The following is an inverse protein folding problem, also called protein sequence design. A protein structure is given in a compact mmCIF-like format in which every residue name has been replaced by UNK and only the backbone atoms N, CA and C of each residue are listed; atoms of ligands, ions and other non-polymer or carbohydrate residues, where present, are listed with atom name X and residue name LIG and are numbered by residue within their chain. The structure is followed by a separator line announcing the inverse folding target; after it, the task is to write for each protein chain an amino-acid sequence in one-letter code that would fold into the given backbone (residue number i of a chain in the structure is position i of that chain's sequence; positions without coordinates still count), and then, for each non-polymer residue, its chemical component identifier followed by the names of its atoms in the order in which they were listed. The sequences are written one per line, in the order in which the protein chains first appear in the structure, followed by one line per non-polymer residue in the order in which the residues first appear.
data_IF_391738639272
#
_entry.id   IF_391738639272
#
_cell.length_a   1.000
_cell.length_b   1.000
_cell.length_c   1.000
_cell.angle_alpha   90.00
_cell.angle_beta   90.00
_cell.angle_gamma   90.00
#
_symmetry.space_group_name_H-M   'P 1'
#
loop_
_entity.id
_entity.type
_entity.pdbx_description
1 polymer ?
#
# COMPACT_ATOMS: atom_id res chain seq x y z
N UNK A 1 25.18 -21.18 65.68
CA UNK A 1 24.73 -21.58 63.91
C UNK A 1 23.41 -22.49 63.89
N UNK A 2 22.70 -22.39 62.60
CA UNK A 2 22.28 -23.43 62.41
C UNK A 2 22.72 -24.39 61.64
N UNK A 3 22.70 -25.42 61.53
CA UNK A 3 23.79 -26.38 60.97
C UNK A 3 23.49 -26.59 59.50
N UNK A 4 24.67 -26.72 58.92
CA UNK A 4 25.03 -26.44 57.08
C UNK A 4 24.36 -27.09 56.51
N UNK A 5 23.68 -28.58 57.24
CA UNK A 5 22.85 -29.18 56.01
C UNK A 5 21.06 -29.04 56.40
N UNK A 6 20.87 -28.23 57.37
CA UNK A 6 19.43 -27.47 57.46
C UNK A 6 19.58 -26.29 56.79
N UNK A 7 20.42 -25.55 56.58
CA UNK A 7 20.58 -24.28 55.87
C UNK A 7 20.26 -24.38 54.23
N UNK A 8 21.38 -25.30 53.76
CA UNK A 8 21.34 -25.86 52.44
C UNK A 8 19.96 -26.60 51.78
N UNK A 9 19.29 -27.13 52.72
CA UNK A 9 18.42 -27.54 52.66
C UNK A 9 17.43 -26.89 52.04
N UNK A 10 17.30 -25.59 53.15
CA UNK A 10 16.23 -24.87 52.86
C UNK A 10 16.17 -23.65 51.99
N UNK A 11 17.78 -23.47 51.75
CA UNK A 11 18.27 -22.42 50.44
C UNK A 11 17.35 -23.37 49.28
N UNK A 12 17.58 -24.64 49.30
CA UNK A 12 16.87 -25.39 48.00
C UNK A 12 14.94 -25.13 47.63
N UNK A 13 14.12 -25.13 49.22
CA UNK A 13 13.22 -24.80 49.15
C UNK A 13 12.88 -22.89 48.74
N UNK A 14 13.44 -22.21 49.14
CA UNK A 14 14.15 -21.00 49.29
C UNK A 14 13.72 -20.66 48.02
N UNK A 15 14.53 -21.27 46.80
CA UNK A 15 14.83 -20.99 45.37
C UNK A 15 13.82 -21.26 44.74
N UNK A 16 12.77 -22.41 45.13
CA UNK A 16 11.82 -22.54 44.26
C UNK A 16 10.89 -21.75 44.83
N UNK A 17 10.51 -20.75 46.31
CA UNK A 17 9.52 -20.23 46.73
C UNK A 17 9.18 -19.03 45.90
N UNK A 18 10.96 -18.60 45.56
CA UNK A 18 11.24 -17.19 44.66
C UNK A 18 10.60 -17.76 43.52
N UNK A 19 11.27 -18.51 42.51
CA UNK A 19 10.67 -18.63 41.37
C UNK A 19 9.05 -19.02 41.07
N UNK A 20 8.49 -20.05 42.14
CA UNK A 20 6.49 -19.48 41.84
C UNK A 20 6.32 -18.29 42.19
N UNK A 21 7.31 -17.46 43.01
CA UNK A 21 6.21 -16.13 43.77
C UNK A 21 6.84 -14.80 42.65
N UNK A 22 8.08 -15.45 41.71
CA UNK A 22 8.47 -14.43 40.46
C UNK A 22 7.30 -14.87 39.36
N UNK A 23 6.57 -16.10 38.98
CA UNK A 23 5.85 -16.14 37.92
C UNK A 23 4.45 -15.91 38.37
N UNK A 24 4.17 -16.05 39.53
CA UNK A 24 2.74 -15.29 40.07
C UNK A 24 2.83 -14.00 40.01
N UNK A 25 3.63 -13.33 39.86
CA UNK A 25 3.62 -11.66 39.85
C UNK A 25 4.34 -11.12 38.79
N UNK A 26 4.99 -11.75 37.86
CA UNK A 26 4.86 -11.73 36.51
C UNK A 26 3.63 -11.90 35.33
N UNK A 27 2.46 -12.96 35.63
CA UNK A 27 1.87 -13.39 34.98
C UNK A 27 0.69 -12.33 35.68
N UNK A 28 0.38 -11.83 36.72
CA UNK A 28 -0.25 -10.44 37.08
C UNK A 28 0.32 -9.19 36.61
N UNK A 29 1.32 -8.62 36.18
CA UNK A 29 1.63 -7.52 35.82
C UNK A 29 0.87 -7.67 34.21
N UNK A 30 1.67 -8.94 33.44
CA UNK A 30 1.64 -9.28 32.25
C UNK A 30 0.04 -9.07 31.93
N UNK A 31 -1.05 -9.62 32.75
CA UNK A 31 -2.24 -9.41 32.53
C UNK A 31 -2.80 -7.48 32.39
N UNK A 32 -1.97 -6.68 33.17
CA UNK A 32 -2.27 -5.24 33.37
C UNK A 32 -1.39 -4.60 32.21
N UNK A 33 -0.64 -5.26 31.58
CA UNK A 33 0.06 -4.82 30.38
C UNK A 33 -0.40 -5.36 29.34
N UNK A 34 -1.38 -6.22 29.04
CA UNK A 34 -2.00 -6.36 27.87
C UNK A 34 -3.38 -5.74 28.17
N UNK A 35 -4.07 -5.56 28.89
CA UNK A 35 -4.88 -4.47 29.34
C UNK A 35 -4.36 -3.22 28.94
N UNK A 36 -3.33 -2.47 29.62
CA UNK A 36 -3.13 -1.67 28.94
C UNK A 36 -2.66 -1.46 27.51
N UNK A 37 -2.15 -2.12 26.94
CA UNK A 37 -1.67 -2.27 25.68
C UNK A 37 -2.97 -2.13 24.61
N UNK A 38 -4.31 -3.34 24.83
CA UNK A 38 -5.86 -3.28 24.37
C UNK A 38 -6.04 -1.68 24.47
N UNK A 39 -6.14 -1.13 25.52
CA UNK A 39 -6.36 0.38 25.62
C UNK A 39 -5.65 0.86 25.02
N UNK A 40 -4.26 1.12 24.41
CA UNK A 40 -3.58 1.52 23.71
C UNK A 40 -3.69 1.78 22.79
N UNK A 41 -3.85 0.15 21.98
CA UNK A 41 -4.35 0.30 20.45
C UNK A 41 -5.19 0.18 20.00
N UNK A 42 -6.35 0.24 21.12
CA UNK A 42 -7.78 1.05 20.56
C UNK A 42 -7.76 2.64 19.99
N UNK A 43 -6.68 3.41 21.34
CA UNK A 43 -6.66 4.68 20.88
C UNK A 43 -5.71 4.93 20.08
N UNK A 44 -4.73 4.35 19.20
CA UNK A 44 -4.02 4.74 18.00
C UNK A 44 -5.05 4.43 16.75
N UNK A 45 -5.32 3.31 16.61
CA UNK A 45 -6.98 2.89 15.74
C UNK A 45 -8.13 4.18 15.73
N UNK A 46 -8.39 4.88 17.47
CA UNK A 46 -9.14 6.19 17.22
C UNK A 46 -8.76 7.05 16.47
N UNK A 47 -7.20 7.42 17.00
CA UNK A 47 -6.51 9.11 17.46
C UNK A 47 -5.69 9.32 16.01
N UNK A 48 -5.29 8.28 15.31
CA UNK A 48 -4.69 8.51 13.90
C UNK A 48 -3.08 8.81 14.19
N UNK A 49 -3.05 9.71 15.30
CA UNK A 49 -1.71 10.56 15.60
C UNK A 49 -1.12 9.93 16.33
N UNK A 50 -0.65 8.88 16.84
CA UNK A 50 -0.05 8.28 17.14
C UNK A 50 0.76 6.78 17.22
N UNK A 51 1.84 6.65 17.72
CA UNK A 51 3.69 5.79 17.00
C UNK A 51 2.62 4.34 16.93
N UNK A 52 2.94 3.55 15.78
CA UNK A 52 2.81 2.16 15.53
C UNK A 52 2.61 1.54 16.91
N UNK A 53 1.38 0.84 16.90
CA UNK A 53 1.20 0.18 18.02
C UNK A 53 1.96 -1.28 18.54
N UNK A 54 2.72 -1.77 17.62
CA UNK A 54 3.15 -2.86 17.61
C UNK A 54 4.82 -2.73 18.75
N UNK A 55 5.45 -1.28 18.31
CA UNK A 55 6.92 -1.26 19.31
C UNK A 55 6.21 -1.30 20.95
N UNK A 56 5.00 -0.29 20.80
CA UNK A 56 5.01 0.06 22.14
C UNK A 56 4.59 -0.81 22.89
N UNK A 57 3.56 -1.92 23.04
CA UNK A 57 3.04 -3.36 22.93
C UNK A 57 3.98 -4.50 23.35
N UNK A 58 5.67 -4.08 22.85
CA UNK A 58 6.39 -5.14 23.55
C UNK A 58 7.17 -4.28 24.23
N UNK A 59 7.29 -3.07 24.34
CA UNK A 59 8.31 -2.41 25.47
C UNK A 59 7.15 -2.47 26.81
N UNK A 60 5.87 -2.82 26.92
CA UNK A 60 5.25 -2.70 28.09
C UNK A 60 5.43 -4.06 27.91
N UNK A 61 5.67 -5.38 27.62
CA UNK A 61 5.67 -6.05 27.99
C UNK A 61 6.98 -6.55 29.29
N UNK A 62 7.72 -5.89 28.18
CA UNK A 62 9.26 -6.04 28.95
C UNK A 62 9.30 -5.36 29.84
N UNK A 63 9.06 -4.27 30.28
CA UNK A 63 8.93 -3.45 31.41
C UNK A 63 8.15 -4.11 32.70
N UNK A 64 6.94 -4.84 32.21
CA UNK A 64 6.19 -5.73 33.06
C UNK A 64 6.72 -6.70 33.64
N UNK A 65 7.71 -7.29 32.66
CA UNK A 65 8.76 -8.71 33.11
C UNK A 65 9.30 -8.04 34.39
N UNK A 66 10.18 -6.67 33.90
CA UNK A 66 11.33 -6.33 34.85
C UNK A 66 11.08 -5.93 35.57
N UNK A 67 9.88 -5.30 36.22
CA UNK A 67 9.35 -4.77 37.79
C UNK A 67 9.33 -6.14 38.26
N UNK A 68 8.06 -7.01 37.46
CA UNK A 68 8.29 -7.95 38.27
C UNK A 68 9.13 -9.11 38.85
N UNK A 69 10.22 -9.06 38.28
CA UNK A 69 11.54 -9.47 38.99
C UNK A 69 11.94 -8.69 39.46
N UNK A 70 12.19 -7.37 39.65
CA UNK A 70 12.60 -6.32 40.38
C UNK A 70 11.41 -6.46 41.47
N UNK A 71 10.17 -6.26 41.45
CA UNK A 71 9.44 -6.51 42.90
C UNK A 71 9.88 -7.87 43.74
N UNK A 72 10.08 -8.96 42.98
CA UNK A 72 10.09 -10.06 43.74
C UNK A 72 11.79 -10.13 44.72
N UNK A 73 12.41 -9.12 43.80
CA UNK A 73 14.13 -9.21 44.13
C UNK A 73 13.90 -8.37 45.50
N UNK A 74 13.05 -7.18 45.78
CA UNK A 74 12.61 -6.63 46.49
C UNK A 74 11.66 -6.77 47.75
N UNK A 75 10.80 -8.38 47.43
CA UNK A 75 10.44 -8.75 48.51
C UNK A 75 10.58 -10.28 48.55
N UNK A 76 11.89 -10.82 48.74
CA UNK A 76 12.79 -12.01 48.59
C UNK A 76 12.28 -12.63 49.56
N UNK A 77 11.46 -13.73 49.81
CA UNK A 77 10.65 -15.09 51.23
C UNK A 77 12.38 -14.86 51.46
N UNK A 78 12.14 -15.03 53.16
CA UNK A 78 13.57 -15.12 54.14
C UNK A 78 13.45 -17.11 53.93
N UNK A 79 14.48 -17.35 54.82
CA UNK A 79 14.93 -18.99 55.07
C UNK A 79 13.68 -19.10 55.99
N UNK A 80 13.08 -17.99 56.97
CA UNK A 80 12.02 -18.46 57.60
C UNK A 80 10.99 -18.54 56.49
N UNK A 81 10.58 -18.08 55.61
CA UNK A 81 9.24 -18.46 55.09
C UNK A 81 9.45 -20.00 54.48
N UNK A 82 10.57 -20.03 53.86
CA UNK A 82 10.99 -21.33 53.67
C UNK A 82 10.78 -22.89 54.47
N UNK A 83 11.41 -22.50 55.37
CA UNK A 83 10.92 -23.43 56.99
C UNK A 83 9.47 -23.47 56.95
N UNK A 84 8.73 -22.45 57.48
CA UNK A 84 7.70 -22.47 57.76
C UNK A 84 6.72 -22.84 56.26
N UNK A 85 6.90 -22.62 55.21
CA UNK A 85 5.97 -23.52 54.11
C UNK A 85 6.26 -24.66 54.09
N UNK A 86 7.67 -25.09 54.21
CA UNK A 86 8.35 -26.89 53.93
C UNK A 86 6.99 -27.23 55.38
N UNK A 87 7.17 -26.80 56.67
CA UNK A 87 6.64 -27.14 57.52
C UNK A 87 4.63 -27.44 57.51
N UNK A 88 4.34 -26.49 56.51
CA UNK A 88 2.98 -26.56 55.99
C UNK A 88 2.63 -27.74 55.77
N UNK A 89 3.54 -27.59 54.18
CA UNK A 89 3.40 -28.45 53.01
C UNK A 89 3.56 -29.78 53.46
N UNK A 90 4.35 -30.48 54.52
CA UNK A 90 4.69 -31.47 54.81
C UNK A 90 4.24 -32.16 56.20
N UNK A 91 3.52 -31.35 56.81
CA UNK A 91 2.66 -31.30 57.92
C UNK A 91 3.74 -31.59 59.08
N UNK A 92 4.89 -31.27 59.23
CA UNK A 92 5.91 -31.46 59.95
C UNK A 92 5.66 -30.54 61.48
N UNK A 93 4.24 -29.31 61.99
CA UNK A 93 4.28 -29.55 63.08
C UNK A 93 5.18 -28.34 63.53
N UNK A 94 5.38 -27.63 62.80
CA UNK A 94 6.18 -26.51 62.99
C UNK A 94 8.08 -26.84 63.36
N UNK A 95 8.53 -27.98 63.22
CA UNK A 95 9.55 -28.75 63.75
C UNK A 95 10.68 -27.94 62.72
N UNK A 96 10.70 -27.44 61.65
CA UNK A 96 11.83 -27.13 60.49
C UNK A 96 11.60 -24.87 60.97
N UNK A 97 10.56 -25.06 61.04
CA UNK A 97 10.59 -23.42 61.72
C UNK A 97 11.30 -23.05 63.17
N UNK A 98 10.62 -23.91 64.03
CA UNK A 98 10.90 -23.73 65.65
C UNK A 98 12.87 -24.19 65.77
N UNK A 99 12.84 -25.03 64.80
CA UNK A 99 14.46 -25.28 64.74
C UNK A 99 15.53 -23.92 64.48
N UNK A 100 14.85 -23.62 63.67
CA UNK A 100 15.50 -21.89 62.58
C UNK A 100 15.47 -21.25 63.19
N UNK A 101 14.69 -20.80 64.11
CA UNK A 101 14.54 -19.88 65.27
C UNK A 101 15.32 -20.02 66.34
N UNK A 102 15.26 -21.51 67.07
CA UNK A 102 16.52 -21.48 68.24
C UNK A 102 17.31 -22.10 67.66
N UNK A 103 17.78 -22.27 66.84
CA UNK A 103 19.23 -22.28 66.25
C UNK A 103 20.52 -21.48 67.10
N UNK A 104 20.46 -20.00 67.48
CA UNK A 104 21.32 -19.49 68.10
C UNK A 104 21.43 -20.13 69.31
N UNK A 105 20.48 -21.05 70.31
CA UNK A 105 20.44 -21.17 71.48
C UNK A 105 20.60 -22.56 72.09
N UNK A 106 21.66 -23.00 70.56
CA UNK A 106 21.87 -24.83 70.91
C UNK A 106 22.56 -24.97 71.64
N UNK A 107 23.65 -24.21 71.80
CA UNK A 107 24.49 -24.50 72.96
C UNK A 107 24.01 -24.42 74.73
N UNK A 108 23.40 -23.51 74.70
CA UNK A 108 22.45 -22.86 75.93
C UNK A 108 21.64 -24.13 76.93
N UNK A 109 20.91 -24.45 75.59
CA UNK A 109 19.94 -25.38 76.03
C UNK A 109 19.77 -26.73 74.87
N UNK A 110 20.13 -28.29 76.17
CA UNK A 110 20.35 -29.34 75.38
C UNK A 110 19.16 -29.58 74.86
N UNK A 111 17.73 -29.05 75.31
CA UNK A 111 16.50 -29.47 74.68
C UNK A 111 16.87 -29.04 73.34
N UNK A 112 16.94 -27.83 72.73
CA UNK A 112 16.96 -27.28 71.78
C UNK A 112 17.88 -27.56 70.96
N UNK A 113 19.37 -28.56 71.47
CA UNK A 113 20.45 -29.19 70.60
C UNK A 113 19.63 -30.15 69.57
N UNK A 114 18.80 -30.79 70.55
CA UNK A 114 18.10 -32.11 70.39
C UNK A 114 16.66 -32.08 68.81
N UNK A 115 16.39 -31.07 69.43
CA UNK A 115 15.05 -30.43 68.64
C UNK A 115 15.77 -30.03 67.12
N UNK A 116 17.01 -29.64 67.09
CA UNK A 116 17.93 -29.36 65.95
C UNK A 116 18.20 -30.65 65.14
N UNK A 117 18.77 -31.78 65.97
CA UNK A 117 19.04 -32.77 65.57
C UNK A 117 17.74 -33.68 64.91
N UNK A 118 16.64 -33.61 65.12
CA UNK A 118 15.82 -33.87 64.91
C UNK A 118 14.84 -33.21 63.29
N UNK A 119 15.30 -31.92 63.59
CA UNK A 119 15.23 -31.11 62.45
C UNK A 119 16.03 -31.56 61.20
N UNK A 120 17.10 -31.83 61.35
CA UNK A 120 17.99 -32.20 60.47
C UNK A 120 18.08 -33.08 59.59
N UNK A 121 17.61 -34.17 60.40
CA UNK A 121 17.07 -35.84 60.11
C UNK A 121 16.03 -35.49 59.20
N UNK A 122 14.93 -34.93 59.44
CA UNK A 122 13.70 -34.57 58.57
C UNK A 122 13.77 -33.51 57.49
N UNK A 123 14.92 -32.51 57.29
CA UNK A 123 15.28 -31.78 56.49
C UNK A 123 16.34 -32.59 55.69
N UNK A 124 16.57 -33.92 55.73
CA UNK A 124 17.76 -34.33 54.76
C UNK A 124 16.80 -35.16 54.08
N UNK A 125 15.28 -35.76 54.20
CA UNK A 125 14.56 -36.40 53.66
C UNK A 125 13.55 -35.68 53.05
N UNK A 126 13.84 -33.68 52.74
CA UNK A 126 12.94 -32.98 52.87
C UNK A 126 12.95 -32.76 51.08
N UNK A 127 11.85 -33.63 50.59
CA UNK A 127 12.02 -33.43 48.43
C UNK A 127 10.92 -32.12 48.76
N UNK A 128 11.78 -31.02 48.03
CA UNK A 128 11.69 -29.78 47.61
C UNK A 128 10.08 -29.56 46.77
N UNK A 129 9.98 -30.55 46.25
CA UNK A 129 9.19 -30.75 44.82
C UNK A 129 7.83 -30.87 45.61
N UNK A 130 7.71 -31.76 46.74
CA UNK A 130 6.46 -31.90 47.80
C UNK A 130 6.68 -30.39 48.84
N UNK A 131 7.44 -29.97 49.05
CA UNK A 131 7.47 -29.09 49.95
C UNK A 131 6.83 -27.32 49.32
N UNK A 132 7.20 -27.48 48.17
CA UNK A 132 6.30 -26.82 46.95
C UNK A 132 6.18 -26.91 45.69
N UNK A 133 4.88 -27.57 45.56
CA UNK A 133 4.65 -28.35 44.38
C UNK A 133 4.03 -27.14 43.14
N UNK A 134 4.59 -27.25 42.21
CA UNK A 134 4.38 -26.52 41.01
C UNK A 134 2.86 -25.66 40.48
N UNK A 135 2.42 -24.60 41.03
CA UNK A 135 1.37 -24.41 40.86
C UNK A 135 1.18 -23.73 39.77
N UNK A 136 0.17 -23.75 39.14
CA UNK A 136 -0.25 -23.01 37.67
C UNK A 136 -0.95 -21.80 38.57
N UNK A 137 -0.34 -20.40 37.95
CA UNK A 137 -0.83 -19.22 38.71
C UNK A 137 -2.48 -19.01 38.14
N UNK A 138 -3.54 -18.99 38.87
CA UNK A 138 -4.78 -19.02 38.76
C UNK A 138 -5.36 -17.92 37.69
N UNK A 139 -4.45 -16.65 38.00
CA UNK A 139 -4.08 -15.69 37.03
C UNK A 139 -3.89 -15.79 35.40
N UNK A 140 -3.17 -17.15 35.14
CA UNK A 140 -2.95 -17.21 33.51
C UNK A 140 -4.09 -17.40 33.06
N UNK A 141 -5.31 -17.68 33.15
CA UNK A 141 -6.70 -17.52 32.34
C UNK A 141 -6.93 -16.01 32.17
N UNK A 142 -6.70 -15.43 33.15
CA UNK A 142 -7.06 -14.25 32.87
C UNK A 142 -6.08 -13.55 31.78
N UNK A 143 -4.75 -13.68 31.91
CA UNK A 143 -3.43 -13.61 31.11
C UNK A 143 -4.06 -13.82 29.31
N UNK A 144 -4.16 -14.90 29.54
CA UNK A 144 -4.47 -15.74 28.24
C UNK A 144 -5.69 -14.94 27.70
N UNK A 145 -6.82 -14.26 28.35
CA UNK A 145 -8.05 -13.88 28.05
C UNK A 145 -7.97 -12.50 27.35
N UNK A 146 -7.09 -11.51 28.20
CA UNK A 146 -6.59 -9.96 27.55
C UNK A 146 -5.65 -10.42 26.85
N UNK A 147 -4.68 -11.41 26.86
CA UNK A 147 -3.52 -11.63 25.54
C UNK A 147 -4.30 -12.13 24.25
N UNK A 148 -5.50 -12.42 24.07
CA UNK A 148 -6.65 -13.13 22.70
C UNK A 148 -6.71 -11.71 22.55
N UNK A 149 -7.59 -11.33 23.47
CA UNK A 149 -7.80 -9.81 23.13
C UNK A 149 -7.15 -8.93 22.56
N UNK A 150 -6.11 -8.21 23.35
CA UNK A 150 -4.77 -7.95 22.21
C UNK A 150 -4.34 -7.91 21.02
N UNK A 151 -4.60 -9.46 20.85
CA UNK A 151 -4.08 -9.91 19.57
C UNK A 151 -5.33 -10.06 18.88
N UNK A 152 -7.05 -10.15 18.89
CA UNK A 152 -7.82 -9.46 18.16
C UNK A 152 -8.03 -8.30 17.53
N UNK A 153 -7.54 -7.11 18.99
CA UNK A 153 -7.78 -5.75 18.18
C UNK A 153 -6.23 -5.55 17.49
N UNK A 154 -5.64 -6.04 17.29
CA UNK A 154 -4.22 -6.22 16.05
C UNK A 154 -4.50 -6.60 15.06
N UNK A 155 -5.33 -7.62 15.37
CA UNK A 155 -5.93 -8.23 13.61
C UNK A 155 -6.78 -7.50 12.90
N UNK A 156 -7.90 -6.63 13.61
CA UNK A 156 -9.39 -6.41 13.24
C UNK A 156 -8.25 -5.20 12.22
N UNK A 157 -9.10 -5.38 11.17
CA UNK A 157 -8.42 -4.04 10.09
C UNK A 157 -9.20 -2.53 11.06
N UNK A 158 -8.86 -1.43 10.85
CA UNK A 158 -9.11 -0.34 11.33
C UNK A 158 -10.10 -0.07 11.09
N UNK A 159 -11.00 -0.06 12.40
CA UNK A 159 -12.90 -0.16 11.81
C UNK A 159 -12.91 1.61 10.92
N UNK A 160 -13.68 1.11 10.05
CA UNK A 160 -13.98 2.77 9.63
C UNK A 160 -15.40 3.04 9.93
N UNK A 161 -16.39 2.72 11.06
CA UNK A 161 -17.81 3.05 11.46
C UNK A 161 -17.54 4.86 12.30
N UNK A 162 -16.56 5.19 12.63
CA UNK A 162 -15.59 6.30 13.64
C UNK A 162 -15.36 7.38 12.18
N UNK A 163 -15.30 7.69 10.58
CA UNK A 163 -14.63 8.32 10.49
C UNK A 163 -15.86 9.43 10.45
N UNK A 164 -14.78 10.90 11.13
CA UNK A 164 -15.64 11.95 10.18
C UNK A 164 -15.75 12.24 8.80
N UNK A 165 -17.03 13.09 8.94
CA UNK A 165 -17.78 13.41 7.27
C UNK A 165 -16.89 14.17 6.63
N UNK A 166 -15.65 14.91 7.08
CA UNK A 166 -14.91 15.44 6.61
C UNK A 166 -14.46 14.57 5.65
N UNK A 167 -13.78 13.47 6.56
CA UNK A 167 -12.63 12.65 5.59
C UNK A 167 -13.80 11.12 4.89
N UNK A 168 -14.69 11.27 4.64
CA UNK A 168 -15.62 10.97 3.78
C UNK A 168 -15.39 11.62 2.46
N UNK A 169 -15.51 13.45 2.08
CA UNK A 169 -15.57 13.80 1.50
C UNK A 169 -13.84 14.13 1.13
N UNK A 170 -13.07 13.83 1.53
CA UNK A 170 -11.93 13.60 0.84
C UNK A 170 -11.63 11.97 0.45
N UNK A 171 -11.78 10.76 1.38
CA UNK A 171 -12.05 9.76 0.22
C UNK A 171 -13.38 9.84 -1.14
N UNK A 172 -14.11 10.22 -1.26
CA UNK A 172 -14.68 10.26 -2.23
C UNK A 172 -13.90 11.20 -3.31
N UNK A 173 -13.42 12.21 -2.70
CA UNK A 173 -12.53 12.51 -4.00
C UNK A 173 -11.36 12.40 -4.38
N UNK A 174 -10.67 11.09 -3.52
CA UNK A 174 -9.39 10.24 -3.91
C UNK A 174 -10.12 8.62 -4.67
N UNK A 175 -11.10 8.55 -4.42
CA UNK A 175 -11.82 7.98 -5.04
C UNK A 175 -12.52 8.43 -6.54
N UNK A 176 -12.76 9.49 -6.80
CA UNK A 176 -13.09 10.22 -7.80
C UNK A 176 -11.43 10.27 -8.84
N UNK A 177 -10.86 10.62 -8.18
CA UNK A 177 -9.31 10.61 -8.93
C UNK A 177 -8.79 9.61 -8.96
N UNK A 178 -8.52 8.40 -8.41
CA UNK A 178 -8.33 6.96 -8.75
C UNK A 178 -9.55 6.10 -9.91
N UNK A 179 -10.58 6.59 -10.13
CA UNK A 179 -10.99 6.29 -11.25
C UNK A 179 -11.13 6.98 -12.38
N UNK A 180 -10.36 8.38 -12.43
CA UNK A 180 -9.78 9.08 -13.52
C UNK A 180 -8.85 8.39 -14.28
N UNK A 181 -7.64 7.86 -13.05
CA UNK A 181 -6.31 7.30 -13.35
C UNK A 181 -6.44 5.88 -14.15
N UNK A 182 -7.35 5.27 -13.53
CA UNK A 182 -8.15 3.96 -14.36
C UNK A 182 -8.77 3.97 -15.80
N UNK A 183 -9.35 5.64 -15.93
CA UNK A 183 -9.71 5.45 -16.82
C UNK A 183 -8.55 5.96 -18.29
N UNK A 184 -7.77 6.81 -18.08
CA UNK A 184 -6.66 6.99 -18.76
C UNK A 184 -5.43 5.55 -18.82
N UNK A 185 -5.71 4.78 -17.77
CA UNK A 185 -4.85 3.49 -18.02
C UNK A 185 -5.46 2.79 -19.00
N UNK A 186 -6.53 2.60 -18.80
CA UNK A 186 -7.77 1.96 -20.24
C UNK A 186 -7.53 2.70 -21.18
N UNK A 187 -7.40 3.94 -21.44
CA UNK A 187 -7.29 4.27 -22.82
C UNK A 187 -5.52 4.44 -23.50
N UNK A 188 -4.97 4.31 -22.59
CA UNK A 188 -3.63 4.25 -22.91
C UNK A 188 -3.30 2.55 -23.23
N UNK A 189 -3.71 1.97 -22.69
CA UNK A 189 -4.04 0.37 -23.03
C UNK A 189 -4.33 -0.12 -24.41
N UNK A 190 -5.72 0.79 -25.10
CA UNK A 190 -6.30 0.54 -25.93
C UNK A 190 -5.90 1.09 -27.37
N UNK A 191 -4.81 2.00 -27.27
CA UNK A 191 -4.07 2.19 -28.58
C UNK A 191 -3.29 1.47 -28.98
N UNK A 192 -3.34 1.03 -30.49
CA UNK A 192 -2.57 -0.26 -30.85
C UNK A 192 -1.34 0.75 -32.10
N UNK A 193 -0.19 0.94 -30.98
CA UNK A 193 1.36 1.75 -31.75
C UNK A 193 1.91 -0.14 -31.61
N UNK A 194 2.76 -0.09 -32.38
CA UNK A 194 3.86 -1.17 -32.15
C UNK A 194 5.37 -1.17 -31.40
N UNK A 195 5.66 -0.11 -31.78
CA UNK A 195 7.06 0.14 -31.20
C UNK A 195 6.76 0.73 -29.95
N UNK A 196 6.47 1.24 -29.45
CA UNK A 196 5.66 1.96 -28.30
C UNK A 196 4.85 1.14 -27.22
N UNK A 197 4.70 -0.33 -27.57
CA UNK A 197 3.52 -1.16 -26.72
C UNK A 197 4.24 -1.28 -25.62
N UNK A 198 5.32 -2.02 -25.21
CA UNK A 198 6.30 -1.92 -23.76
C UNK A 198 6.23 -0.68 -23.21
N UNK A 199 6.19 0.08 -23.66
CA UNK A 199 6.39 1.39 -22.27
C UNK A 199 4.95 1.91 -22.40
N UNK A 200 4.10 1.75 -23.28
CA UNK A 200 3.07 1.78 -23.08
C UNK A 200 1.77 0.76 -21.75
N UNK A 201 2.06 -0.22 -22.00
CA UNK A 201 1.76 -1.44 -20.87
C UNK A 201 2.30 -0.79 -19.84
N UNK A 202 3.69 -0.59 -19.73
CA UNK A 202 4.29 -0.85 -18.22
C UNK A 202 3.98 1.03 -17.65
N UNK A 203 3.48 1.77 -18.55
CA UNK A 203 2.66 3.27 -17.92
C UNK A 203 1.53 2.74 -17.55
N UNK A 204 0.56 2.17 -18.46
CA UNK A 204 -0.88 1.64 -18.09
C UNK A 204 -0.69 1.14 -16.45
N UNK A 205 0.19 0.07 -16.89
CA UNK A 205 0.51 -0.92 -15.34
C UNK A 205 0.30 0.16 -14.08
N UNK A 206 1.73 1.20 -14.31
CA UNK A 206 1.99 1.61 -13.56
C UNK A 206 0.79 2.59 -12.61
N UNK A 207 0.24 3.47 -13.75
CA UNK A 207 -1.20 4.17 -13.54
C UNK A 207 -2.30 3.48 -12.55
N UNK A 208 -2.33 2.36 -13.05
CA UNK A 208 -3.23 1.10 -12.33
C UNK A 208 -3.28 1.26 -10.98
N UNK A 209 -1.37 0.59 -10.97
CA UNK A 209 -1.20 0.28 -9.32
C UNK A 209 -1.32 1.50 -8.83
N UNK A 210 -0.57 2.79 -8.96
CA UNK A 210 -0.77 4.14 -8.42
C UNK A 210 -2.59 3.91 -7.52
N UNK A 211 -3.59 4.24 -8.72
CA UNK A 211 -4.84 4.00 -8.79
C UNK A 211 -5.61 3.10 -7.76
N UNK A 212 -5.47 1.63 -7.55
CA UNK A 212 -5.46 0.98 -6.49
C UNK A 212 -4.67 1.64 -5.05
N UNK A 213 -3.66 1.74 -4.81
CA UNK A 213 -2.84 1.79 -3.44
C UNK A 213 -3.60 3.27 -3.28
N UNK A 214 -3.79 4.41 -3.94
CA UNK A 214 -4.94 5.48 -3.26
C UNK A 214 -6.20 4.93 -3.13
N UNK A 215 -6.62 3.98 -3.72
CA UNK A 215 -8.09 4.11 -3.40
C UNK A 215 -8.39 2.87 -2.02
N UNK A 216 -7.15 2.12 -1.59
CA UNK A 216 -7.14 1.30 -0.35
C UNK A 216 -6.34 2.20 0.66
N UNK A 217 -6.16 3.82 0.37
CA UNK A 217 -5.37 4.30 1.54
C UNK A 217 -3.90 4.00 2.00
N UNK A 218 -2.98 3.47 1.05
CA UNK A 218 -1.83 2.93 1.67
C UNK A 218 -1.00 3.84 1.35
N UNK A 219 -0.99 4.82 0.52
CA UNK A 219 0.12 6.53 0.26
C UNK A 219 -0.20 7.31 0.90
N UNK A 220 0.53 8.05 1.44
CA UNK A 220 0.30 9.41 1.92
C UNK A 220 0.31 10.38 0.40
N UNK A 221 -0.02 11.20 0.82
CA UNK A 221 -0.30 12.36 -0.10
C UNK A 221 0.62 12.56 -0.79
N UNK A 222 1.64 13.08 0.19
CA UNK A 222 3.05 13.81 -0.67
C UNK A 222 4.11 12.07 -1.58
N UNK A 223 3.51 10.72 -1.14
CA UNK A 223 3.94 9.95 -1.95
C UNK A 223 3.24 9.73 -3.08
N UNK A 224 2.30 10.13 -3.22
CA UNK A 224 0.98 10.02 -4.44
C UNK A 224 1.38 11.07 -5.31
N UNK A 225 1.97 12.29 -4.77
CA UNK A 225 2.26 13.38 -5.75
C UNK A 225 3.67 13.45 -6.38
N UNK A 226 4.71 12.57 -5.38
CA UNK A 226 5.85 12.14 -6.00
C UNK A 226 5.70 10.71 -6.76
N UNK A 227 4.64 9.52 -7.00
CA UNK A 227 4.31 9.44 -7.84
C UNK A 227 3.60 9.68 -9.03
N UNK A 228 3.20 10.36 -8.73
CA UNK A 228 2.45 11.51 -10.05
C UNK A 228 3.34 12.09 -10.75
N UNK A 229 4.18 13.20 -9.85
CA UNK A 229 5.20 13.60 -11.13
C UNK A 229 6.10 12.37 -11.51
N UNK A 230 6.29 11.56 -11.45
CA UNK A 230 7.18 10.49 -12.03
C UNK A 230 6.46 9.87 -13.19
N UNK A 231 5.31 9.50 -13.31
CA UNK A 231 4.27 9.03 -13.89
C UNK A 231 4.11 9.88 -15.08
N UNK A 232 3.79 11.48 -14.78
CA UNK A 232 3.49 12.02 -15.93
C UNK A 232 4.87 12.84 -16.56
N UNK A 233 5.95 12.33 -15.66
CA UNK A 233 7.33 12.78 -16.85
C UNK A 233 7.52 11.53 -17.60
N UNK A 234 6.97 10.38 -17.33
CA UNK A 234 7.17 9.10 -18.12
C UNK A 234 6.24 9.12 -19.41
N UNK A 235 5.17 9.88 -18.99
CA UNK A 235 4.22 10.12 -20.14
C UNK A 235 4.10 11.19 -21.22
N UNK A 236 5.18 12.43 -20.32
CA UNK A 236 5.85 13.04 -21.45
C UNK A 236 6.78 12.55 -21.96
N UNK A 237 7.71 11.80 -21.59
CA UNK A 237 8.76 11.47 -22.30
C UNK A 237 8.30 9.98 -23.74
N UNK A 238 7.44 9.59 -23.31
CA UNK A 238 6.87 9.31 -23.97
C UNK A 238 6.30 10.13 -25.51
N UNK A 239 5.37 11.17 -25.37
CA UNK A 239 4.90 11.76 -25.85
C UNK A 239 6.16 12.62 -26.84
N UNK A 240 7.28 12.86 -26.48
CA UNK A 240 8.49 13.29 -26.73
C UNK A 240 9.23 12.07 -27.43
N UNK A 241 9.47 10.84 -27.12
CA UNK A 241 9.37 10.14 -28.19
C UNK A 241 8.59 9.88 -29.55
N UNK A 242 7.34 10.17 -29.65
CA UNK A 242 6.20 10.21 -30.28
C UNK A 242 6.82 11.01 -31.33
N UNK A 243 6.59 12.23 -30.81
CA UNK A 243 6.57 13.77 -31.36
C UNK A 243 7.87 13.54 -32.18
N UNK A 244 8.98 13.08 -32.09
CA UNK A 244 10.32 13.35 -32.36
C UNK A 244 10.81 12.10 -34.04
N UNK A 245 10.04 11.52 -33.84
CA UNK A 245 9.57 10.77 -35.05
C UNK A 245 8.84 11.57 -35.83
N UNK A 246 10.16 12.79 -36.93
CA UNK A 246 9.84 14.04 -37.29
C UNK A 246 8.33 14.13 -38.51
N UNK A 247 7.87 12.96 -38.50
CA UNK A 247 7.01 12.67 -39.83
C UNK A 247 5.35 13.05 -39.35
N UNK A 248 5.05 13.28 -37.83
CA UNK A 248 3.30 13.27 -37.58
C UNK A 248 2.94 14.47 -37.68
N UNK A 249 3.59 15.83 -37.64
CA UNK A 249 2.93 16.84 -38.15
C UNK A 249 2.40 17.57 -39.64
N UNK A 250 3.53 16.97 -40.41
CA UNK A 250 3.25 16.96 -42.09
C UNK A 250 1.80 16.08 -42.54
N UNK A 251 2.00 15.34 -41.89
CA UNK A 251 1.42 13.88 -42.00
C UNK A 251 0.10 14.08 -41.50
N UNK A 252 -0.29 14.77 -40.40
CA UNK A 252 -1.55 15.32 -39.37
C UNK A 252 -2.11 16.45 -40.36
N UNK A 253 -1.66 17.63 -40.82
CA UNK A 253 -2.09 18.45 -42.04
C UNK A 253 -2.24 17.91 -43.19
N UNK A 254 -1.71 17.12 -43.44
CA UNK A 254 -2.41 16.13 -45.26
C UNK A 254 -3.74 15.37 -44.78
N UNK A 255 -4.10 15.13 -43.37
CA UNK A 255 -4.61 14.03 -42.85
C UNK A 255 -6.44 15.07 -42.63
N UNK A 256 -5.85 16.31 -42.10
CA UNK A 256 -7.11 17.36 -41.51
C UNK A 256 -6.99 17.99 -42.83
N UNK A 257 -6.72 18.22 -43.78
CA UNK A 257 -7.56 18.48 -44.91
C UNK A 257 -7.89 17.87 -45.81
N UNK A 258 -7.57 16.43 -45.49
CA UNK A 258 -8.15 15.16 -46.27
C UNK A 258 -9.59 15.20 -45.57
N UNK A 259 -9.45 15.25 -44.39
CA UNK A 259 -10.86 14.93 -43.25
C UNK A 259 -12.14 15.91 -43.98
N UNK A 260 -11.44 17.41 -43.76
CA UNK A 260 -12.53 18.67 -44.02
C UNK A 260 -12.35 18.74 -45.04
N UNK A 261 -12.38 18.18 -46.21
CA UNK A 261 -12.52 17.79 -47.69
C UNK A 261 -13.89 16.55 -47.93
N UNK A 262 -13.41 15.51 -47.12
CA UNK A 262 -14.22 14.84 -47.59
C UNK A 262 -15.38 14.46 -46.61
N UNK A 263 -15.37 15.38 -45.24
CA UNK A 263 -17.10 15.46 -44.30
C UNK A 263 -16.71 16.97 -43.08
N UNK A 264 -16.76 17.91 -44.09
CA UNK A 264 -16.59 18.88 -43.07
C UNK A 264 -17.40 18.84 -41.20
N UNK A 265 -18.50 18.24 -41.66
CA UNK A 265 -19.12 17.95 -40.03
C UNK A 265 -18.14 17.36 -39.16
N UNK A 266 -17.12 16.44 -39.84
CA UNK A 266 -16.20 15.54 -38.40
C UNK A 266 -15.37 16.71 -38.19
N UNK A 267 -15.29 17.92 -38.03
CA UNK A 267 -14.36 18.66 -38.06
C UNK A 267 -14.07 18.54 -36.33
N UNK A 268 -14.86 18.28 -35.71
CA UNK A 268 -14.58 18.47 -33.94
C UNK A 268 -14.18 16.87 -33.41
N UNK A 269 -14.28 15.78 -34.79
CA UNK A 269 -13.85 14.36 -34.12
C UNK A 269 -12.12 14.46 -34.18
N UNK A 270 -11.50 13.63 -33.03
CA UNK A 270 -10.43 13.37 -32.99
C UNK A 270 -9.67 12.73 -34.43
N UNK A 271 -8.89 13.63 -34.97
CA UNK A 271 -8.60 13.96 -36.49
C UNK A 271 -7.88 11.67 -36.96
N UNK A 272 -7.91 11.17 -35.88
CA UNK A 272 -7.24 9.48 -36.91
C UNK A 272 -9.11 9.11 -37.04
N UNK A 273 -9.86 9.23 -35.93
CA UNK A 273 -10.69 8.52 -35.94
C UNK A 273 -11.75 9.13 -36.94
N UNK A 274 -11.99 10.37 -37.23
CA UNK A 274 -11.91 11.62 -38.37
C UNK A 274 -12.24 10.82 -39.90
N UNK A 275 -10.66 10.99 -39.90
CA UNK A 275 -10.84 10.52 -41.20
C UNK A 275 -10.85 8.97 -41.55
N UNK A 276 -10.89 8.09 -40.69
CA UNK A 276 -11.13 6.70 -40.76
C UNK A 276 -12.64 6.26 -40.86
N UNK A 277 -13.60 7.35 -40.31
CA UNK A 277 -14.63 7.56 -40.87
C UNK A 277 -15.31 8.08 -41.81
N UNK A 278 -14.51 9.28 -42.27
CA UNK A 278 -14.53 10.27 -43.12
C UNK A 278 -14.59 8.67 -44.61
N UNK A 279 -13.39 8.46 -45.15
CA UNK A 279 -13.02 7.65 -45.97
C UNK A 279 -13.97 6.26 -45.76
N UNK A 280 -14.42 5.60 -44.81
CA UNK A 280 -15.29 4.44 -44.72
C UNK A 280 -16.83 4.77 -44.84
N UNK A 281 -17.25 5.95 -44.67
CA UNK A 281 -18.04 6.78 -45.24
C UNK A 281 -18.04 7.11 -47.17
N UNK A 282 -17.27 7.43 -47.73
CA UNK A 282 -17.29 7.42 -48.64
C UNK A 282 -17.11 6.51 -49.18
N UNK A 283 -16.36 5.15 -48.88
CA UNK A 283 -16.57 3.99 -49.36
C UNK A 283 -17.75 3.23 -49.82
N UNK A 284 -19.23 3.64 -48.28
CA UNK A 284 -19.78 3.04 -49.01
C UNK A 284 -21.10 4.27 -49.42
N UNK A 285 -20.45 5.41 -49.90
CA UNK A 285 -21.35 5.61 -50.67
C UNK A 285 -20.97 5.83 -52.35
N UNK A 286 -19.87 5.19 -52.69
CA UNK A 286 -19.28 4.68 -53.79
C UNK A 286 -19.99 3.17 -54.29
N UNK A 287 -19.97 2.09 -53.39
CA UNK A 287 -20.64 1.25 -53.58
C UNK A 287 -22.50 1.02 -53.69
N UNK A 288 -22.69 2.68 -52.98
CA UNK A 288 -24.46 2.67 -53.69
C UNK A 288 -24.14 3.29 -54.72
N UNK A 289 -23.51 3.80 -55.53
CA UNK A 289 -23.49 4.95 -56.64
C UNK A 289 -24.10 6.18 -56.11
N UNK A 290 -24.09 6.60 -54.95
CA UNK A 290 -24.80 7.85 -54.84
C UNK A 290 -24.33 9.04 -55.08
N UNK A 291 -22.96 9.06 -55.79
CA UNK A 291 -21.95 10.33 -56.38
C UNK A 291 -22.79 10.97 -57.54
N UNK A 292 -22.98 12.33 -57.60
CA UNK A 292 -22.80 13.08 -58.99
C UNK A 292 -21.70 13.36 -59.63
N UNK A 293 -21.54 13.00 -60.95
CA UNK A 293 -19.86 13.37 -61.39
C UNK A 293 -19.24 15.24 -61.04
N UNK A 294 -20.44 15.96 -60.51
CA UNK A 294 -19.42 16.64 -59.85
C UNK A 294 -19.00 16.72 -58.30
N UNK A 295 -19.44 15.59 -57.54
CA UNK A 295 -18.83 15.48 -56.22
C UNK A 295 -17.90 14.15 -56.89
N UNK A 296 -17.56 13.00 -57.49
CA UNK A 296 -16.66 12.76 -58.30
C UNK A 296 -15.46 13.38 -58.48
N UNK A 297 -15.20 14.65 -59.30
CA UNK A 297 -14.50 15.50 -59.85
C UNK A 297 -14.26 16.59 -58.60
N UNK A 298 -14.97 16.47 -57.61
CA UNK A 298 -14.50 17.24 -56.16
C UNK A 298 -13.46 16.46 -55.55
N UNK A 299 -14.09 15.33 -54.93
CA UNK A 299 -13.45 13.98 -54.38
C UNK A 299 -12.44 13.71 -54.70
N UNK A 300 -11.87 13.96 -55.90
CA UNK A 300 -11.10 13.34 -57.27
C UNK A 300 -9.94 14.33 -56.56
N UNK A 301 -10.14 15.31 -56.87
CA UNK A 301 -9.22 16.93 -57.01
C UNK A 301 -8.58 16.82 -55.60
N UNK A 302 -9.68 16.22 -54.33
CA UNK A 302 -9.84 16.67 -52.74
C UNK A 302 -8.49 15.63 -52.24
N UNK A 303 -8.57 14.20 -52.71
CA UNK A 303 -8.05 13.08 -52.75
C UNK A 303 -6.40 12.99 -53.48
N UNK A 304 -6.51 13.88 -54.73
CA UNK A 304 -4.89 14.23 -55.23
C UNK A 304 -4.80 15.28 -54.58
N UNK A 305 -4.83 16.18 -53.86
CA UNK A 305 -4.10 17.48 -53.13
C UNK A 305 -3.90 16.44 -51.48
N UNK A 306 -4.43 15.64 -51.02
CA UNK A 306 -3.88 15.11 -50.04
C UNK A 306 -2.78 14.05 -50.41
N UNK A 307 -3.00 13.72 -51.56
CA UNK A 307 -2.10 12.61 -52.17
C UNK A 307 -0.64 13.18 -51.49
N UNK A 308 -0.25 14.03 -52.90
CA UNK A 308 0.27 15.55 -52.77
C UNK A 308 1.14 15.62 -51.53
N UNK A 309 0.48 15.83 -50.65
CA UNK A 309 0.94 16.47 -49.14
C UNK A 309 1.40 15.28 -48.03
N UNK A 310 0.91 13.93 -48.18
CA UNK A 310 1.60 12.74 -47.69
C UNK A 310 2.45 12.20 -48.76
N UNK A 311 2.90 12.27 -49.71
CA UNK A 311 4.06 12.49 -50.78
C UNK A 311 5.08 12.98 -49.99
N UNK A 312 4.49 14.28 -49.74
CA UNK A 312 5.48 15.36 -49.39
C UNK A 312 6.11 15.04 -47.79
N UNK A 313 4.80 14.65 -46.96
CA UNK A 313 5.41 13.95 -45.26
C UNK A 313 5.75 12.35 -45.49
N UNK A 314 6.35 11.35 -46.63
CA UNK A 314 7.24 10.17 -46.13
C UNK A 314 6.16 9.47 -46.74
N UNK A 315 4.71 9.60 -46.89
CA UNK A 315 4.00 8.42 -46.50
C UNK A 315 3.99 7.96 -48.55
N UNK A 316 4.48 7.99 -48.57
CA UNK A 316 4.58 7.52 -50.53
C UNK A 316 3.45 6.34 -51.18
N UNK A 317 3.41 5.09 -50.62
CA UNK A 317 2.27 4.12 -50.71
C UNK A 317 0.98 4.55 -50.21
N UNK A 318 0.74 5.23 -49.01
CA UNK A 318 -0.68 5.80 -48.69
C UNK A 318 -0.79 7.12 -50.48
N UNK A 319 0.25 7.84 -50.31
CA UNK A 319 -0.33 8.79 -51.21
C UNK A 319 -0.34 8.07 -52.42
N UNK A 320 0.12 7.08 -53.46
CA UNK A 320 -0.09 6.09 -54.10
C UNK A 320 -1.23 5.76 -54.63
N UNK A 321 -1.92 5.14 -53.89
CA UNK A 321 -2.89 4.36 -53.56
C UNK A 321 -4.26 6.04 -53.68
N UNK A 322 -3.92 6.84 -52.64
CA UNK A 322 -4.83 7.91 -53.04
C UNK A 322 -4.69 8.52 -54.47
N UNK A 323 -4.20 8.87 -54.73
CA UNK A 323 -3.78 9.24 -56.64
C UNK A 323 -4.46 8.47 -57.27
N UNK A 324 -4.47 6.84 -56.93
CA UNK A 324 -5.09 5.58 -57.96
C UNK A 324 -6.86 6.13 -57.96
N UNK A 325 -7.27 6.04 -56.85
CA UNK A 325 -8.19 6.32 -55.87
C UNK A 325 -8.99 8.15 -56.84
N UNK A 326 -8.28 8.85 -57.38
CA UNK A 326 -8.72 9.73 -57.84
C UNK A 326 -9.04 9.99 -58.91
N UNK A 327 -7.50 9.00 -59.35
CA UNK A 327 -8.12 8.69 -61.02
C UNK A 327 -9.37 7.99 -61.30
N UNK A 328 -9.57 6.76 -60.57
CA UNK A 328 -10.26 6.28 -60.69
C UNK A 328 -12.07 6.73 -60.67
N UNK A 329 -11.98 7.65 -59.71
CA UNK A 329 -12.84 8.06 -59.07
C UNK A 329 -13.38 9.58 -61.02
N UNK A 330 -12.22 10.08 -61.33
CA UNK A 330 -12.23 10.89 -62.87
C UNK A 330 -12.66 10.20 -63.83
N UNK A 331 -12.55 8.98 -63.90
CA UNK A 331 -12.92 8.31 -65.14
C UNK A 331 -14.40 7.14 -64.92
N UNK A 332 -14.77 7.42 -63.51
CA UNK A 332 -16.65 7.03 -62.96
C UNK A 332 -16.39 5.59 -62.66
N UNK A 333 -14.92 5.04 -62.71
CA UNK A 333 -14.83 3.66 -62.04
C UNK A 333 -14.76 3.69 -60.45
N UNK A 334 -16.19 3.75 -60.12
CA UNK A 334 -16.36 3.84 -58.53
C UNK A 334 -16.01 2.64 -58.06
N UNK A 335 -15.98 1.15 -58.37
CA UNK A 335 -15.67 0.02 -57.61
C UNK A 335 -14.10 0.48 -57.20
N UNK A 336 -12.98 0.64 -58.57
CA UNK A 336 -11.79 0.99 -58.66
C UNK A 336 -11.15 2.13 -57.28
N UNK A 337 -12.17 2.87 -57.54
CA UNK A 337 -11.88 3.74 -56.27
C UNK A 337 -12.03 3.45 -54.43
N UNK A 338 -12.96 2.17 -55.02
CA UNK A 338 -13.35 2.14 -53.71
C UNK A 338 -12.27 0.97 -52.68
N UNK A 339 -11.79 0.28 -53.95
CA UNK A 339 -10.61 -0.45 -53.38
C UNK A 339 -9.08 -0.50 -53.04
N UNK A 340 -8.52 1.11 -53.74
CA UNK A 340 -7.55 1.79 -53.90
C UNK A 340 -7.88 2.35 -52.73
N UNK A 341 -8.92 2.75 -52.01
CA UNK A 341 -9.23 3.91 -50.81
C UNK A 341 -9.30 2.63 -49.56
N UNK A 342 -9.52 2.01 -50.08
CA UNK A 342 -9.30 0.85 -48.92
C UNK A 342 -7.74 -0.30 -49.06
N UNK A 343 -6.91 0.34 -49.31
CA UNK A 343 -5.71 0.15 -49.60
C UNK A 343 -4.96 1.43 -49.18
N UNK A 344 -5.50 2.67 -49.75
CA UNK A 344 -5.14 3.80 -48.68
C UNK A 344 -5.08 3.52 -47.19
N UNK A 345 -6.31 3.32 -46.84
CA UNK A 345 -6.73 3.41 -45.54
C UNK A 345 -5.60 2.57 -44.75
N UNK A 346 -5.37 1.25 -45.32
CA UNK A 346 -4.17 0.23 -44.57
C UNK A 346 -3.26 1.01 -44.52
N UNK A 347 -2.73 1.74 -45.50
CA UNK A 347 -1.47 2.67 -45.77
C UNK A 347 -1.15 3.28 -44.43
N UNK A 348 -2.62 4.27 -44.43
CA UNK A 348 -2.85 5.07 -43.57
C UNK A 348 -2.65 4.71 -41.87
N UNK A 349 -3.15 3.41 -41.95
CA UNK A 349 -3.23 2.72 -40.79
C UNK A 349 -2.49 2.97 -39.23
N UNK A 350 -0.67 3.15 -40.11
CA UNK A 350 -0.04 2.92 -39.10
C UNK A 350 0.42 4.37 -38.68
N UNK A 351 0.28 5.32 -39.57
CA UNK A 351 0.48 6.95 -39.13
C UNK A 351 -1.04 7.39 -38.53
N UNK A 352 -1.89 7.03 -38.71
CA UNK A 352 -3.42 7.19 -38.02
C UNK A 352 -2.99 6.69 -36.55
N UNK A 353 -2.31 5.48 -36.50
CA UNK A 353 -2.28 4.54 -34.99
C UNK A 353 -1.19 5.22 -34.45
N UNK A 354 -0.17 6.26 -34.80
CA UNK A 354 1.00 6.73 -34.33
C UNK A 354 0.10 8.16 -34.02
N UNK A 355 -0.52 8.97 -34.42
CA UNK A 355 -1.62 9.89 -33.85
C UNK A 355 -2.55 9.87 -33.14
N UNK A 356 -3.25 8.89 -32.71
CA UNK A 356 -3.68 8.12 -32.13
C UNK A 356 -2.75 7.82 -30.74
N UNK A 357 -1.67 7.30 -30.76
CA UNK A 357 -0.81 7.08 -29.49
C UNK A 357 -0.15 8.65 -29.09
N UNK A 358 0.18 9.82 -29.74
CA UNK A 358 0.37 11.18 -29.81
C UNK A 358 -0.74 11.77 -29.07
N UNK A 359 -1.49 12.14 -29.48
CA UNK A 359 -3.14 12.72 -28.88
C UNK A 359 -3.43 12.61 -27.75
N UNK A 360 -2.98 10.38 -27.48
CA UNK A 360 -3.50 9.97 -26.19
C UNK A 360 -2.67 10.16 -25.12
N UNK A 361 -0.84 10.47 -25.43
CA UNK A 361 0.24 10.96 -24.62
C UNK A 361 0.00 11.80 -23.70
N UNK A 362 -0.53 13.11 -24.88
CA UNK A 362 -0.88 14.86 -24.70
C UNK A 362 -2.20 14.38 -23.69
N UNK A 363 -3.07 13.92 -24.10
CA UNK A 363 -4.28 13.93 -22.94
C UNK A 363 -3.90 13.29 -21.98
N UNK A 364 -3.24 12.00 -21.54
CA UNK A 364 -2.77 11.36 -20.04
C UNK A 364 -1.76 12.28 -19.57
N UNK A 365 -0.98 13.28 -20.15
CA UNK A 365 0.12 14.23 -19.65
C UNK A 365 -0.77 15.17 -18.61
N UNK A 366 -1.84 15.84 -19.59
CA UNK A 366 -3.23 16.99 -19.33
C UNK A 366 -3.43 16.54 -18.05
N UNK A 367 -4.17 15.53 -17.99
CA UNK A 367 -5.37 14.99 -16.87
C UNK A 367 -4.36 14.15 -15.88
N UNK A 368 -2.92 13.82 -16.01
CA UNK A 368 -2.04 13.87 -14.89
C UNK A 368 -2.29 14.94 -14.34
N UNK A 369 -1.56 15.66 -14.95
CA UNK A 369 -1.07 17.37 -14.17
C UNK A 369 -2.37 18.17 -13.50
N UNK A 370 -3.90 18.23 -13.87
CA UNK A 370 -4.78 18.42 -13.82
C UNK A 370 -4.99 17.28 -12.32
N UNK A 371 -4.87 16.54 -12.21
CA UNK A 371 -4.79 15.43 -10.87
C UNK A 371 -3.95 15.76 -9.76
N UNK A 372 -3.06 16.14 -10.52
CA UNK A 372 -1.92 16.57 -9.32
C UNK A 372 -1.78 17.87 -8.69
N UNK A 373 -2.68 18.63 -9.45
CA UNK A 373 -3.33 20.40 -8.81
C UNK A 373 -4.53 19.87 -7.87
N UNK A 374 -5.27 19.10 -8.50
CA UNK A 374 -6.55 18.61 -7.74
C UNK A 374 -5.64 18.30 -5.88
N UNK A 375 -5.39 17.27 -6.18
CA UNK A 375 -4.57 16.44 -5.29
C UNK A 375 -3.64 17.59 -4.15
N UNK A 376 -2.96 18.46 -4.81
CA UNK A 376 -1.82 19.48 -4.37
C UNK A 376 -3.14 20.51 -3.27
N UNK A 377 -4.02 20.97 -4.07
CA UNK A 377 -4.73 22.11 -3.60
C UNK A 377 -5.90 21.74 -2.30
N UNK A 378 -5.49 20.72 -2.24
CA UNK A 378 -7.09 20.20 -1.12
C UNK A 378 -6.25 20.58 0.40
N UNK A 379 -4.53 20.53 0.27
CA UNK A 379 -4.07 20.79 1.40
C UNK A 379 -3.01 21.67 1.50
N UNK A 380 -3.07 22.10 1.13
CA UNK A 380 -1.63 23.98 1.29
C UNK A 380 -0.76 22.82 1.27
N UNK A 381 -0.06 22.05 -0.38
CA UNK A 381 1.19 21.18 -0.31
C UNK A 381 1.32 21.20 -1.74
N UNK A 382 2.67 21.99 -1.89
CA UNK A 382 3.34 22.35 -3.04
C UNK A 382 3.40 21.69 -4.27
N UNK A 383 2.47 21.57 -5.15
CA UNK A 383 2.21 20.25 -5.97
C UNK A 383 3.46 19.67 -6.52
N UNK A 384 4.96 20.77 -6.83
CA UNK A 384 5.93 20.20 -7.39
C UNK A 384 7.25 19.49 -6.26
N UNK A 385 6.96 20.12 -5.25
CA UNK A 385 7.82 19.09 -3.89
C UNK A 385 7.00 17.82 -3.28
N UNK A 386 5.87 18.18 -3.05
CA UNK A 386 4.87 17.29 -2.27
C UNK A 386 5.43 17.53 -0.59
N UNK A 387 5.79 18.47 -0.23
CA UNK A 387 6.18 19.29 1.14
C UNK A 387 4.89 20.27 1.22
N UNK A 388 4.46 20.46 2.74
CA UNK A 388 3.49 21.95 3.30
C UNK A 388 4.03 23.27 2.80
N UNK A 389 3.80 23.93 2.39
CA UNK A 389 3.60 25.37 1.62
C UNK A 389 4.69 25.83 2.92
N UNK A 390 5.05 25.72 4.23
CA UNK A 390 5.80 26.01 5.06
C UNK A 390 7.29 25.51 5.09
N UNK A 391 7.63 24.26 4.78
CA UNK A 391 8.78 23.33 4.33
C UNK A 391 9.42 23.13 2.66
N UNK A 392 8.65 24.68 1.76
CA UNK A 392 8.75 23.43 0.69
C UNK A 392 9.91 25.04 -0.41
N UNK A 393 11.28 24.17 -0.80
CA UNK A 393 12.06 25.20 -0.98
C UNK A 393 12.57 25.32 -2.23
N UNK A 394 11.46 25.00 -3.67
CA UNK A 394 11.00 24.96 -5.06
C UNK A 394 10.93 26.46 -5.47
N UNK A 395 12.15 27.06 -6.07
CA UNK A 395 12.03 28.37 -6.49
C UNK A 395 11.29 28.46 -7.57
N UNK A 396 10.27 27.66 -7.78
CA UNK A 396 8.95 27.69 -8.70
C UNK A 396 7.85 27.73 -7.99
N UNK A 397 7.41 27.39 -6.87
CA UNK A 397 6.08 27.56 -6.63
C UNK A 397 6.29 29.08 -5.48
N UNK A 398 5.35 30.06 -6.50
CA UNK A 398 5.50 31.88 -5.67
C UNK A 398 4.46 31.44 -4.64
N UNK A 399 4.60 31.07 -3.94
CA UNK A 399 3.95 31.37 -2.12
C UNK A 399 5.59 32.24 -1.45
N UNK A 400 5.45 33.78 -1.96
CA UNK A 400 6.73 34.18 -1.27
C UNK A 400 5.12 35.76 -1.17
#
# INVERSE_FOLDING_TARGET
MAPEHLHRSLQRVRRRLILSAVLDRAVALLVWAFAAGTVYAIATKLAHALPSADRVGLWLAVAATVSAVAWTLARRPTLMDAATASDRALGLKERLSSAYVLAPRSEEDPMVAALIVDAEARAASLDPRKACPPRWPRRSRGAALTGVLYLAVLLVPQMSWFLKPEQKALRTEEQRQSKKLKAVAKRIERVRHKETEADRKQLAHRLKALAKEMKRGELSKAEALKQYRQLTKEAEELHQKLAKQNSLKPTADALATLRNALSPDQAGAPLPQGVRQALKGLMKKLDRGQLSPEEQKRLAEALKKAAEALKKAGNAEAARALSEAAKCLSSGNCSGAAEALTEALSGLEGALSALDAEALSAEASAELMDGRLDLALADDICPTCGNPSALCTCDKCGFG
#
